data_IF_414503951068
#
_entry.id   IF_414503951068
#
_cell.length_a   1.000
_cell.length_b   1.000
_cell.length_c   1.000
_cell.angle_alpha   90.00
_cell.angle_beta   90.00
_cell.angle_gamma   90.00
#
_symmetry.space_group_name_H-M   'P 1'
#
loop_
_entity.id
_entity.type
_entity.pdbx_description
1 polymer ?
#
# COMPACT_ATOMS: atom_id res chain seq x y z
N UNK A 1 -12.96 -24.15 -2.95
CA UNK A 1 -11.67 -24.45 -2.35
C UNK A 1 -11.33 -24.32 -0.74
N UNK A 2 -11.73 -25.69 -0.18
CA UNK A 2 -11.54 -25.06 1.63
C UNK A 2 -9.94 -24.95 1.11
N UNK A 3 -9.33 -24.25 1.84
CA UNK A 3 -7.84 -24.07 2.71
C UNK A 3 -7.70 -24.87 4.06
N UNK A 4 -7.59 -26.11 3.31
CA UNK A 4 -6.90 -26.81 5.09
C UNK A 4 -5.92 -26.17 6.15
N UNK A 5 -6.46 -25.91 7.23
CA UNK A 5 -5.84 -25.47 8.44
C UNK A 5 -4.57 -26.23 8.66
N UNK A 6 -4.32 -27.73 8.70
CA UNK A 6 -3.44 -28.26 8.03
C UNK A 6 -2.38 -28.34 7.72
N UNK A 7 -2.67 -27.56 6.13
CA UNK A 7 -1.53 -27.31 4.96
C UNK A 7 -0.92 -26.23 5.07
N UNK A 8 -1.43 -24.81 5.78
CA UNK A 8 -1.48 -23.66 6.15
C UNK A 8 -0.98 -23.10 7.33
N UNK A 9 -0.57 -24.58 8.57
CA UNK A 9 0.44 -24.54 9.95
C UNK A 9 1.59 -24.72 9.52
N UNK A 10 1.75 -26.28 8.31
CA UNK A 10 2.67 -26.75 7.73
C UNK A 10 3.92 -25.14 7.36
N UNK A 11 3.23 -24.58 6.30
CA UNK A 11 3.82 -23.40 5.62
C UNK A 11 4.15 -22.20 6.88
N UNK A 12 3.41 -22.07 7.73
CA UNK A 12 4.06 -21.20 8.90
C UNK A 12 4.97 -22.10 9.89
N UNK A 13 5.09 -23.35 9.99
CA UNK A 13 5.85 -23.99 10.86
C UNK A 13 7.18 -23.92 10.31
N UNK A 14 7.48 -24.25 8.28
CA UNK A 14 8.70 -23.78 7.78
C UNK A 14 9.05 -22.63 7.56
N UNK A 15 8.02 -21.77 7.87
CA UNK A 15 8.86 -20.18 8.32
C UNK A 15 9.53 -19.97 9.58
N UNK A 16 8.98 -20.34 10.40
CA UNK A 16 9.14 -20.42 11.55
C UNK A 16 10.68 -20.67 11.51
N UNK A 17 11.13 -22.11 11.31
CA UNK A 17 12.10 -22.56 11.15
C UNK A 17 13.33 -21.57 10.59
N UNK A 18 12.68 -20.61 9.35
CA UNK A 18 14.00 -19.55 8.79
C UNK A 18 14.93 -19.35 9.57
N UNK A 19 15.86 -19.49 9.60
CA UNK A 19 17.14 -18.50 10.03
C UNK A 19 17.11 -16.75 9.24
N UNK A 20 17.86 -16.21 10.39
CA UNK A 20 17.71 -14.83 9.37
C UNK A 20 18.23 -14.70 8.43
N UNK A 21 19.46 -15.04 8.20
CA UNK A 21 19.84 -14.79 6.41
C UNK A 21 18.48 -15.72 6.05
N UNK A 22 18.14 -16.66 5.87
CA UNK A 22 16.62 -16.97 5.33
C UNK A 22 16.04 -15.82 4.83
N UNK A 23 15.34 -15.45 6.02
CA UNK A 23 14.49 -14.10 5.97
C UNK A 23 14.72 -13.11 5.57
N UNK A 24 16.35 -12.63 5.50
CA UNK A 24 16.80 -11.00 4.81
C UNK A 24 16.56 -11.33 3.06
N UNK A 25 17.00 -13.25 2.43
CA UNK A 25 17.19 -13.16 1.45
C UNK A 25 15.26 -13.52 0.66
N UNK A 26 15.02 -13.89 1.53
CA UNK A 26 13.09 -13.83 1.43
C UNK A 26 12.59 -12.70 1.25
N UNK A 27 12.63 -11.35 1.98
CA UNK A 27 12.36 -10.70 2.25
C UNK A 27 12.32 -9.41 1.21
N UNK A 28 13.71 -9.50 0.67
CA UNK A 28 14.25 -9.10 -0.35
C UNK A 28 13.60 -9.88 -1.75
N UNK A 29 13.64 -10.72 -1.87
CA UNK A 29 13.11 -11.53 -2.96
C UNK A 29 11.68 -11.01 -3.60
N UNK A 30 10.72 -10.98 -2.13
CA UNK A 30 9.29 -11.22 -2.35
C UNK A 30 9.25 -9.55 -2.37
N UNK A 31 9.70 -8.48 -1.65
CA UNK A 31 9.63 -7.11 -2.49
C UNK A 31 10.43 -6.71 -3.50
N UNK A 32 10.92 -7.18 -4.24
CA UNK A 32 11.77 -7.10 -5.73
C UNK A 32 10.45 -7.85 -6.48
N UNK A 33 10.01 -9.11 -6.22
CA UNK A 33 8.60 -9.14 -7.08
C UNK A 33 7.56 -8.08 -6.79
N UNK A 34 7.10 -7.86 -5.67
CA UNK A 34 6.07 -6.84 -5.64
C UNK A 34 6.59 -5.71 -6.66
N UNK A 35 7.50 -5.36 -6.35
CA UNK A 35 7.53 -3.52 -7.06
C UNK A 35 7.42 -3.95 -8.60
N UNK A 36 8.15 -5.23 -9.14
CA UNK A 36 8.12 -5.40 -10.39
C UNK A 36 6.77 -5.78 -10.80
N UNK A 37 5.57 -6.48 -10.06
CA UNK A 37 4.80 -7.10 -9.91
C UNK A 37 3.77 -5.47 -10.28
N UNK A 38 3.77 -4.67 -9.42
CA UNK A 38 3.07 -3.62 -9.74
C UNK A 38 3.51 -2.47 -10.75
N UNK A 39 4.66 -2.39 -11.51
CA UNK A 39 5.19 -1.99 -12.92
C UNK A 39 4.56 -2.40 -13.79
N UNK A 40 4.78 -4.37 -13.34
CA UNK A 40 3.98 -5.12 -14.87
C UNK A 40 2.48 -4.74 -15.21
N UNK A 41 2.01 -4.35 -13.46
CA UNK A 41 0.45 -4.11 -13.47
C UNK A 41 -0.08 -2.84 -14.30
N UNK A 42 0.81 -1.41 -13.70
CA UNK A 42 0.96 -0.30 -14.18
C UNK A 42 0.87 -0.33 -15.59
N UNK A 43 2.18 -1.03 -16.38
CA UNK A 43 2.28 -1.05 -18.34
C UNK A 43 1.22 -1.40 -18.79
N UNK A 44 0.65 -2.97 -17.85
CA UNK A 44 -0.49 -3.72 -18.63
C UNK A 44 -1.79 -2.88 -18.81
N UNK A 45 -2.30 -2.23 -17.54
CA UNK A 45 -3.58 -1.14 -17.54
C UNK A 45 -3.39 -0.05 -18.54
N UNK A 46 -2.27 0.72 -18.46
CA UNK A 46 -1.72 1.94 -19.33
C UNK A 46 -2.10 1.30 -20.95
N UNK A 47 -1.63 -0.14 -21.24
CA UNK A 47 -1.66 -0.39 -22.78
C UNK A 47 -2.66 -1.00 -23.17
N UNK A 48 -3.69 -1.16 -22.19
CA UNK A 48 -5.44 -1.90 -22.35
C UNK A 48 -6.39 -1.13 -21.54
N UNK A 49 -6.13 -0.05 -21.38
CA UNK A 49 -7.08 1.09 -21.03
C UNK A 49 -7.63 2.27 -22.00
N UNK A 50 -8.45 2.07 -22.14
CA UNK A 50 -8.80 2.61 -23.82
C UNK A 50 -9.30 4.37 -23.17
N UNK A 51 -9.43 4.75 -22.41
CA UNK A 51 -10.28 5.92 -21.37
C UNK A 51 -8.61 7.03 -21.79
N UNK A 52 -9.02 8.14 -22.03
CA UNK A 52 -8.31 9.51 -22.47
C UNK A 52 -7.53 9.23 -20.88
N UNK A 53 -5.86 9.56 -20.77
CA UNK A 53 -5.67 9.82 -19.65
C UNK A 53 -5.87 11.15 -18.99
N UNK A 54 -5.81 11.21 -17.75
CA UNK A 54 -5.98 12.03 -16.87
C UNK A 54 -5.52 13.68 -16.96
N UNK A 55 -4.07 13.51 -17.24
CA UNK A 55 -3.07 14.22 -17.60
C UNK A 55 -2.38 14.46 -18.84
N UNK A 56 -2.19 15.54 -19.31
CA UNK A 56 -1.52 14.72 -20.90
C UNK A 56 0.22 14.24 -21.34
N UNK A 57 0.88 14.37 -20.55
CA UNK A 57 2.20 13.41 -20.18
C UNK A 57 1.75 12.75 -18.94
N UNK A 58 3.16 11.80 -18.60
CA UNK A 58 3.02 11.55 -17.28
C UNK A 58 4.59 12.19 -17.00
N UNK A 59 5.10 12.28 -15.44
CA UNK A 59 6.38 13.08 -14.77
C UNK A 59 7.22 12.22 -15.34
N UNK A 60 8.67 12.78 -16.14
CA UNK A 60 9.62 12.25 -16.21
C UNK A 60 10.51 11.36 -15.07
N UNK A 61 11.18 9.74 -15.92
CA UNK A 61 11.33 9.50 -15.12
C UNK A 61 12.78 9.79 -14.53
N UNK A 62 13.24 10.68 -13.38
CA UNK A 62 14.35 11.18 -13.03
C UNK A 62 15.71 9.72 -12.35
N UNK A 63 16.68 10.12 -12.03
CA UNK A 63 17.85 9.24 -11.41
C UNK A 63 17.12 8.88 -9.89
N UNK A 64 16.67 10.85 -9.51
CA UNK A 64 16.25 10.64 -7.87
C UNK A 64 14.99 9.61 -7.96
N UNK A 65 14.24 9.42 -8.71
CA UNK A 65 13.07 8.50 -8.84
C UNK A 65 14.07 7.28 -8.79
N UNK A 66 14.64 6.62 -9.25
CA UNK A 66 14.95 5.13 -9.36
C UNK A 66 15.98 4.96 -7.78
N UNK A 67 16.49 5.80 -7.70
CA UNK A 67 16.77 5.22 -6.64
C UNK A 67 16.04 5.08 -5.19
N UNK A 68 15.50 6.29 -5.09
CA UNK A 68 13.88 6.43 -3.88
C UNK A 68 13.29 5.09 -4.34
N UNK A 69 12.60 4.65 -5.41
CA UNK A 69 12.23 3.48 -5.93
C UNK A 69 12.93 2.21 -5.32
N UNK A 70 14.04 2.04 -5.85
CA UNK A 70 14.72 0.92 -5.18
C UNK A 70 15.28 1.05 -3.97
N UNK A 71 15.01 1.99 -2.75
CA UNK A 71 15.33 2.30 -1.86
C UNK A 71 13.84 1.89 -0.74
N UNK A 72 12.85 1.91 -1.31
CA UNK A 72 11.50 1.45 -0.68
C UNK A 72 11.67 0.24 -0.98
N UNK A 73 12.22 -0.62 -1.96
CA UNK A 73 12.27 -1.92 -2.02
C UNK A 73 12.97 -2.84 -0.84
N UNK A 74 14.18 -1.56 -0.18
CA UNK A 74 14.72 -2.11 1.23
C UNK A 74 14.51 -2.07 2.45
N UNK A 75 13.63 -0.70 2.46
CA UNK A 75 12.80 0.06 3.48
C UNK A 75 11.26 -1.39 3.86
N UNK A 76 10.86 -1.92 2.60
CA UNK A 76 9.76 -2.40 2.92
C UNK A 76 10.41 -3.90 3.46
N UNK A 77 11.46 -4.34 2.98
CA UNK A 77 12.55 -5.79 3.22
C UNK A 77 12.50 -5.26 4.83
N UNK A 78 13.14 -4.26 5.11
CA UNK A 78 13.75 -4.23 6.89
C UNK A 78 11.79 -3.80 7.61
N UNK A 79 10.80 -3.32 7.23
CA UNK A 79 9.47 -3.32 7.64
C UNK A 79 9.13 -5.28 7.90
N UNK A 80 9.30 -5.87 7.08
CA UNK A 80 9.33 -7.08 6.94
C UNK A 80 9.93 -8.02 8.12
N UNK A 81 11.34 -7.30 7.94
CA UNK A 81 12.18 -8.16 8.98
C UNK A 81 11.68 -7.96 10.46
N UNK A 82 11.46 -6.62 10.74
CA UNK A 82 10.79 -5.99 12.04
C UNK A 82 9.38 -7.14 12.50
N UNK A 83 8.66 -6.85 11.31
CA UNK A 83 7.34 -7.94 11.76
C UNK A 83 7.72 -9.33 12.37
N UNK A 84 8.65 -9.65 11.19
CA UNK A 84 9.15 -10.75 11.80
C UNK A 84 9.78 -11.48 12.81
N UNK A 85 10.41 -10.22 13.29
CA UNK A 85 11.35 -10.21 14.67
C UNK A 85 10.06 -10.20 15.72
N UNK A 86 8.88 -9.02 15.41
CA UNK A 86 8.00 -9.33 16.26
C UNK A 86 7.05 -10.40 16.46
N UNK A 87 7.10 -10.94 15.26
CA UNK A 87 6.22 -12.12 15.37
C UNK A 87 7.09 -13.20 16.22
N UNK A 88 8.54 -13.29 15.64
CA UNK A 88 9.34 -14.80 16.80
C UNK A 88 9.22 -14.51 18.19
N UNK A 89 9.39 -12.78 18.58
CA UNK A 89 9.06 -12.67 20.00
C UNK A 89 7.86 -12.87 20.58
N UNK A 90 6.72 -12.77 20.15
CA UNK A 90 5.34 -13.11 20.53
C UNK A 90 4.73 -11.71 20.66
N UNK A 91 5.26 -10.65 20.19
CA UNK A 91 4.95 -9.33 19.77
C UNK A 91 3.50 -9.45 19.03
N UNK A 92 3.69 -10.50 18.02
CA UNK A 92 2.68 -10.50 16.85
C UNK A 92 1.86 -11.95 17.22
N UNK A 93 1.18 -12.43 17.25
CA UNK A 93 0.41 -13.63 16.94
C UNK A 93 -0.38 -14.08 15.68
N UNK A 94 -0.16 -15.02 14.76
CA UNK A 94 -1.25 -15.39 13.47
C UNK A 94 -2.15 -16.04 13.60
N UNK A 95 -3.68 -15.72 13.47
CA UNK A 95 -4.53 -16.18 13.27
C UNK A 95 -4.60 -17.39 12.83
N UNK A 96 -5.35 -18.11 13.35
CA UNK A 96 -5.23 -19.89 12.76
C UNK A 96 -6.86 -20.04 12.13
N UNK A 97 -7.81 -19.07 12.37
CA UNK A 97 -9.25 -19.06 11.68
C UNK A 97 -9.12 -19.17 10.32
N UNK A 98 -9.33 -19.82 9.75
CA UNK A 98 -9.75 -20.08 8.20
C UNK A 98 -11.03 -19.94 7.74
N UNK A 99 -12.32 -19.78 8.44
CA UNK A 99 -13.22 -19.59 7.79
C UNK A 99 -13.62 -18.62 6.83
N UNK A 100 -14.67 -18.12 5.64
CA UNK A 100 -14.35 -17.32 4.72
C UNK A 100 -15.08 -16.27 5.53
N UNK A 101 -15.94 -16.32 6.10
CA UNK A 101 -16.61 -15.11 6.85
C UNK A 101 -15.78 -14.26 7.93
N UNK A 102 -14.38 -15.26 8.53
CA UNK A 102 -13.13 -14.53 9.00
C UNK A 102 -12.84 -13.69 8.60
N UNK A 103 -12.20 -14.60 7.09
CA UNK A 103 -11.37 -13.78 6.49
C UNK A 103 -11.52 -12.53 6.30
N UNK A 104 -12.68 -12.54 5.71
CA UNK A 104 -13.44 -11.44 4.80
C UNK A 104 -14.05 -10.51 5.78
N UNK A 105 -13.93 -10.52 7.20
CA UNK A 105 -14.05 -9.28 7.90
C UNK A 105 -12.70 -8.98 8.61
N UNK A 106 -11.90 -10.08 8.58
CA UNK A 106 -10.60 -9.68 8.87
C UNK A 106 -9.88 -8.63 7.53
N UNK A 107 -10.48 -8.89 6.41
CA UNK A 107 -9.45 -8.08 5.39
C UNK A 107 -10.20 -6.63 5.25
N UNK A 108 -11.85 -6.58 5.35
CA UNK A 108 -12.75 -5.79 5.46
C UNK A 108 -11.87 -4.60 6.84
N UNK A 109 -11.68 -5.33 8.06
CA UNK A 109 -11.26 -4.74 8.95
C UNK A 109 -9.98 -4.45 8.70
N UNK A 110 -9.12 -4.47 8.22
CA UNK A 110 -7.57 -4.29 7.57
C UNK A 110 -7.77 -3.11 6.73
N UNK A 111 -8.83 -3.11 6.11
CA UNK A 111 -8.97 -2.47 4.98
C UNK A 111 -9.65 -0.94 5.35
N UNK A 112 -10.56 -0.84 6.04
CA UNK A 112 -11.03 0.07 6.74
C UNK A 112 -9.99 0.99 7.85
N UNK A 113 -9.68 0.12 8.86
CA UNK A 113 -8.27 0.81 9.72
C UNK A 113 -7.25 1.34 9.47
N UNK A 114 -6.55 0.37 8.01
CA UNK A 114 -5.30 0.90 7.63
C UNK A 114 -5.64 2.36 6.54
N UNK A 115 -6.77 2.18 6.23
CA UNK A 115 -7.67 3.29 5.36
C UNK A 115 -7.57 4.79 6.49
N UNK A 116 -7.88 4.56 7.47
CA UNK A 116 -8.34 5.79 8.66
C UNK A 116 -6.85 5.62 8.99
N UNK A 117 -5.71 4.98 9.23
CA UNK A 117 -4.52 5.07 9.67
C UNK A 117 -3.69 6.20 9.00
N UNK A 118 -3.92 5.73 7.57
CA UNK A 118 -3.25 6.21 6.25
C UNK A 118 -3.63 7.53 6.03
N UNK A 119 -4.80 7.97 6.24
CA UNK A 119 -5.56 9.03 5.87
C UNK A 119 -4.84 10.12 6.64
N UNK A 120 -4.56 9.64 8.36
CA UNK A 120 -4.49 11.20 8.97
C UNK A 120 -2.98 10.93 9.07
N UNK A 121 -1.99 9.76 8.39
CA UNK A 121 -0.76 9.68 8.41
C UNK A 121 -0.47 10.39 7.02
N UNK A 122 -1.04 10.44 6.27
CA UNK A 122 -1.27 11.39 4.56
C UNK A 122 -1.28 12.79 5.13
N UNK A 123 -2.56 13.46 5.67
CA UNK A 123 -2.59 14.21 6.16
C UNK A 123 -1.19 14.76 7.36
N UNK A 124 -0.82 14.22 7.93
CA UNK A 124 0.12 15.01 8.71
C UNK A 124 1.42 15.14 7.56
N UNK A 125 1.43 14.37 6.57
CA UNK A 125 2.74 14.53 5.92
C UNK A 125 2.09 15.77 4.67
N UNK A 126 1.56 16.00 5.02
CA UNK A 126 0.89 17.50 4.11
C UNK A 126 1.41 18.64 5.15
N UNK A 127 1.66 18.50 6.22
CA UNK A 127 1.97 19.61 7.60
C UNK A 127 3.11 20.68 7.09
N UNK A 128 3.04 21.80 6.48
CA UNK A 128 3.81 22.82 5.77
C UNK A 128 5.71 22.08 5.86
N UNK A 129 6.07 21.64 7.51
CA UNK A 129 7.24 21.29 7.57
C UNK A 129 7.92 19.82 7.33
N UNK A 130 6.56 19.05 7.96
CA UNK A 130 6.93 17.42 7.35
C UNK A 130 6.51 17.13 5.39
N UNK A 131 5.55 18.09 4.97
CA UNK A 131 5.57 17.96 3.41
C UNK A 131 6.95 18.38 3.31
N UNK A 132 7.73 19.39 3.25
CA UNK A 132 8.80 19.58 2.83
C UNK A 132 10.37 19.13 2.79
N UNK A 133 10.17 18.22 4.28
CA UNK A 133 11.26 17.51 4.04
C UNK A 133 11.07 15.92 3.70
N UNK A 134 9.63 15.55 3.31
CA UNK A 134 9.21 14.08 3.29
C UNK A 134 8.58 13.94 1.89
N UNK A 135 7.46 14.96 1.89
CA UNK A 135 6.51 14.05 1.38
C UNK A 135 6.28 15.38 0.21
N UNK A 136 7.33 16.24 -0.05
CA UNK A 136 7.53 17.50 -1.18
C UNK A 136 7.50 16.75 -2.55
N UNK A 137 9.03 15.76 -2.44
CA UNK A 137 9.72 14.65 -3.78
C UNK A 137 8.54 13.79 -4.42
N UNK A 138 7.49 13.35 -3.74
CA UNK A 138 6.58 12.69 -4.16
C UNK A 138 5.39 13.88 -4.84
N UNK A 139 5.23 14.93 -4.58
CA UNK A 139 4.46 15.54 -4.94
C UNK A 139 4.74 16.33 -6.31
N UNK A 140 6.58 15.97 -6.51
CA UNK A 140 6.64 16.18 -7.82
C UNK A 140 6.09 15.56 -9.21
N UNK A 141 5.81 14.38 -9.14
CA UNK A 141 5.02 13.53 -9.87
C UNK A 141 3.58 13.73 -10.08
N UNK A 142 3.47 15.18 -9.93
CA UNK A 142 1.86 15.97 -10.43
C UNK A 142 1.31 15.02 -11.52
N UNK A 143 1.77 14.63 -12.47
CA UNK A 143 1.42 13.36 -13.09
C UNK A 143 2.14 12.33 -13.22
N UNK A 144 1.45 10.86 -12.65
CA UNK A 144 1.97 10.04 -11.99
C UNK A 144 2.34 9.57 -13.14
N UNK A 145 3.47 8.23 -12.82
CA UNK A 145 3.85 6.57 -13.60
C UNK A 145 4.45 5.81 -13.13
N UNK A 146 4.75 4.70 -13.55
CA UNK A 146 4.97 3.23 -12.80
C UNK A 146 5.92 3.58 -11.96
N UNK A 147 6.31 4.66 -11.29
CA UNK A 147 7.25 4.14 -10.09
C UNK A 147 7.00 5.36 -9.05
N UNK A 148 5.81 6.06 -9.57
CA UNK A 148 5.07 7.23 -8.62
C UNK A 148 4.84 6.73 -7.38
N UNK A 149 4.31 5.45 -6.95
CA UNK A 149 4.11 4.64 -6.07
C UNK A 149 5.06 4.24 -5.30
N UNK A 150 6.06 4.15 -5.60
CA UNK A 150 7.57 3.77 -4.98
C UNK A 150 8.69 5.46 -4.68
N UNK A 151 8.44 6.55 -4.89
CA UNK A 151 9.50 7.44 -5.33
C UNK A 151 8.50 8.09 -3.66
N UNK A 152 9.03 7.56 -2.56
CA UNK A 152 8.24 8.23 -1.26
C UNK A 152 9.77 8.37 -0.36
N UNK A 153 9.62 9.42 0.30
CA UNK A 153 10.67 9.17 1.31
C UNK A 153 10.72 7.78 2.38
N UNK A 154 12.24 7.59 2.62
CA UNK A 154 12.26 6.33 3.92
C UNK A 154 11.03 6.41 4.71
N UNK A 155 10.97 7.43 5.64
CA UNK A 155 10.51 7.80 7.01
C UNK A 155 8.70 7.33 6.58
N UNK A 156 8.46 8.11 5.23
CA UNK A 156 7.02 7.27 5.02
C UNK A 156 6.91 6.03 4.76
N UNK A 157 7.87 5.05 3.89
CA UNK A 157 7.31 4.29 3.42
C UNK A 157 7.83 2.83 4.93
N UNK A 158 8.77 3.59 5.38
CA UNK A 158 8.55 2.87 7.01
C UNK A 158 7.15 3.20 7.69
N UNK A 159 6.96 4.35 7.67
CA UNK A 159 5.56 4.92 8.50
C UNK A 159 4.82 3.94 8.09
N UNK A 160 4.42 3.95 7.13
CA UNK A 160 3.14 2.82 6.57
C UNK A 160 3.39 1.59 6.84
N UNK A 161 4.47 1.40 6.85
CA UNK A 161 4.81 -0.45 7.56
C UNK A 161 4.17 -0.52 9.23
N UNK A 162 4.67 0.58 9.87
CA UNK A 162 5.00 0.44 11.06
C UNK A 162 3.52 0.45 11.29
N UNK A 163 2.66 1.18 11.28
CA UNK A 163 1.22 1.08 11.02
C UNK A 163 0.57 0.40 10.87
N UNK A 164 0.94 -0.76 9.73
CA UNK A 164 0.85 -2.42 9.59
C UNK A 164 0.85 -3.18 11.05
N UNK A 165 2.33 -2.66 10.93
CA UNK A 165 2.73 -3.84 12.47
C UNK A 165 2.02 -3.60 13.50
N UNK A 166 1.66 -2.04 13.73
CA UNK A 166 1.04 -1.67 14.98
C UNK A 166 -0.82 -2.49 14.91
N UNK A 167 -1.16 -2.79 13.86
CA UNK A 167 -2.15 -3.34 13.83
C UNK A 167 -2.01 -4.94 14.38
N UNK A 168 -0.97 -5.18 13.61
CA UNK A 168 -0.50 -6.82 13.85
C UNK A 168 -0.73 -6.76 15.68
N UNK A 169 0.21 -6.21 15.95
CA UNK A 169 0.24 -6.40 17.34
C UNK A 169 -0.84 -6.13 18.24
N UNK A 170 -1.88 -6.04 17.97
CA UNK A 170 -3.70 -5.47 18.50
C UNK A 170 -4.26 -6.24 18.35
N UNK A 171 -4.32 -6.95 16.97
CA UNK A 171 -5.23 -8.26 16.99
C UNK A 171 -4.48 -9.32 15.94
N UNK A 172 -4.63 -10.31 16.56
CA UNK A 172 -3.97 -12.08 15.58
C UNK A 172 -4.82 -12.15 14.52
N UNK A 173 -4.57 -11.13 13.36
CA UNK A 173 -4.85 -11.54 11.85
C UNK A 173 -4.60 -12.81 11.78
N UNK A 174 -5.29 -13.30 10.55
CA UNK A 174 -5.33 -14.94 9.95
C UNK A 174 -3.84 -14.34 8.43
N UNK A 175 -2.94 -15.11 8.39
CA UNK A 175 -1.91 -14.41 7.49
C UNK A 175 -1.78 -14.88 6.56
N UNK A 176 -3.57 -15.74 5.79
CA UNK A 176 -4.13 -15.28 4.94
C UNK A 176 -4.87 -13.87 4.52
N UNK A 177 -5.04 -13.38 5.20
CA UNK A 177 -6.21 -11.93 5.60
C UNK A 177 -5.23 -11.36 5.48
N UNK A 178 -3.77 -11.16 5.80
CA UNK A 178 -2.84 -9.93 6.19
C UNK A 178 -2.33 -10.11 4.48
N UNK A 179 -2.18 -11.58 3.79
CA UNK A 179 -1.71 -11.50 2.83
C UNK A 179 -2.58 -10.96 1.39
N UNK A 180 -3.82 -11.18 1.33
CA UNK A 180 -4.90 -10.63 0.54
C UNK A 180 -4.68 -9.20 1.03
N UNK A 181 -4.43 -8.66 2.26
CA UNK A 181 -4.63 -7.22 2.34
C UNK A 181 -3.70 -6.45 1.40
N UNK A 182 -2.75 -7.44 1.57
CA UNK A 182 -1.70 -6.50 1.54
C UNK A 182 -1.50 -6.46 -0.03
N UNK A 183 -1.96 -7.88 -0.86
CA UNK A 183 -2.03 -7.66 -2.38
C UNK A 183 -2.89 -6.79 -2.92
N UNK A 184 -4.22 -6.43 -2.54
CA UNK A 184 -5.33 -5.38 -2.54
C UNK A 184 -4.24 -3.76 -2.33
N UNK A 185 -3.68 -3.98 -1.57
CA UNK A 185 -2.68 -2.24 -0.72
C UNK A 185 -2.17 -2.05 -1.98
N UNK A 186 -1.01 -2.58 -2.66
CA UNK A 186 -0.50 -2.47 -3.74
C UNK A 186 -0.97 -2.61 -5.05
N UNK A 187 -1.94 -3.67 -5.33
CA UNK A 187 -3.38 -3.47 -6.59
C UNK A 187 -3.85 -1.93 -6.56
N UNK A 188 -4.25 -1.80 -5.13
CA UNK A 188 -4.95 -0.40 -5.24
C UNK A 188 -4.53 0.84 -5.31
N UNK A 189 -2.92 0.54 -4.74
CA UNK A 189 -1.83 2.06 -4.59
C UNK A 189 -1.57 2.30 -6.33
N UNK A 190 -1.05 0.91 -7.18
CA UNK A 190 -0.77 1.05 -8.15
C UNK A 190 -1.79 1.96 -9.24
N UNK A 191 -3.13 1.32 -8.60
CA UNK A 191 -4.45 2.02 -9.83
C UNK A 191 -4.97 3.22 -9.25
N UNK A 192 -4.79 3.44 -8.10
CA UNK A 192 -4.73 5.04 -7.86
C UNK A 192 -3.51 5.87 -8.19
N UNK A 193 -2.32 5.31 -8.70
CA UNK A 193 -1.07 6.42 -9.20
C UNK A 193 -1.66 5.87 -10.81
N UNK A 194 -2.48 5.63 -11.35
CA UNK A 194 -2.11 5.82 -12.95
C UNK A 194 -2.53 6.85 -13.51
N UNK A 195 -1.86 7.43 -14.50
CA UNK A 195 -2.47 8.49 -15.29
C UNK A 195 -4.05 7.99 -16.21
N UNK A 196 -4.34 6.82 -15.90
CA UNK A 196 -5.87 6.91 -16.78
C UNK A 196 -6.61 6.27 -15.55
N UNK A 197 -8.10 6.72 -15.88
CA UNK A 197 -8.91 6.46 -15.24
C UNK A 197 -9.31 5.14 -15.32
N UNK A 198 -9.16 3.93 -13.96
CA UNK A 198 -9.33 2.89 -14.77
C UNK A 198 -10.80 2.61 -14.02
N UNK A 199 -11.43 3.09 -12.71
CA UNK A 199 -12.81 2.89 -12.38
C UNK A 199 -14.01 3.92 -13.60
N UNK A 200 -15.32 3.31 -13.35
CA UNK A 200 -16.42 3.76 -13.77
C UNK A 200 -16.78 5.25 -13.21
N UNK A 201 -16.60 6.60 -13.96
CA UNK A 201 -16.85 7.62 -13.18
C UNK A 201 -18.11 7.80 -12.62
N UNK A 202 -18.80 6.34 -12.72
CA UNK A 202 -19.68 6.80 -11.09
C UNK A 202 -19.39 6.01 -10.21
N UNK A 203 -18.24 6.02 -9.47
CA UNK A 203 -17.28 5.78 -8.59
C UNK A 203 -17.14 6.57 -7.41
N UNK A 204 -16.89 7.70 -8.17
CA UNK A 204 -16.82 8.75 -7.06
C UNK A 204 -17.50 9.25 -6.18
N UNK A 205 -18.94 8.54 -6.73
CA UNK A 205 -20.23 8.69 -5.39
C UNK A 205 -20.16 8.10 -4.46
N UNK A 206 -19.86 6.61 -4.96
CA UNK A 206 -19.65 5.26 -3.53
C UNK A 206 -18.45 5.56 -2.50
N UNK A 207 -17.96 6.75 -2.55
CA UNK A 207 -16.96 6.98 -1.40
C UNK A 207 -15.71 6.28 -2.03
N UNK A 208 -15.79 5.93 -3.26
CA UNK A 208 -14.29 4.64 -3.74
C UNK A 208 -12.98 6.10 -4.14
N UNK A 209 -11.81 5.33 -3.32
CA UNK A 209 -10.98 6.65 -3.70
C UNK A 209 -10.33 5.26 -5.41
N UNK A 210 -10.41 6.78 -6.03
CA UNK A 210 -10.65 6.20 -7.44
C UNK A 210 -9.02 6.71 -7.80
N UNK A 211 -8.43 6.13 -9.44
CA UNK A 211 -7.40 6.95 -9.84
C UNK A 211 -7.64 8.68 -9.84
N UNK A 212 -8.16 9.37 -10.66
CA UNK A 212 -8.65 10.46 -10.42
C UNK A 212 -9.06 11.09 -9.11
N UNK A 213 -9.58 10.35 -8.11
CA UNK A 213 -9.70 11.32 -6.63
C UNK A 213 -7.93 10.96 -6.37
N UNK A 214 -6.92 10.70 -6.27
CA UNK A 214 -5.58 10.66 -6.11
C UNK A 214 -4.74 11.15 -6.89
N UNK A 215 -5.37 11.21 -8.16
CA UNK A 215 -5.01 12.58 -9.48
C UNK A 215 -4.89 13.86 -8.56
N UNK A 216 -6.19 13.93 -8.34
CA UNK A 216 -6.87 15.42 -7.71
C UNK A 216 -6.18 16.01 -6.34
N UNK A 217 -5.58 15.09 -6.02
CA UNK A 217 -4.92 14.85 -4.50
C UNK A 217 -3.43 16.02 -4.67
N UNK A 218 -2.68 14.77 -6.08
CA UNK A 218 -1.41 15.60 -6.71
C UNK A 218 -1.72 16.59 -7.33
N UNK A 219 -2.87 17.29 -7.64
CA UNK A 219 -2.62 18.70 -8.50
C UNK A 219 -3.43 19.97 -7.18
N UNK A 220 -3.87 18.97 -6.22
CA UNK A 220 -4.30 20.24 -5.21
C UNK A 220 -4.24 19.12 -3.81
N UNK A 221 -2.59 19.69 -2.83
CA UNK A 221 -2.00 18.75 -2.00
C UNK A 221 -2.78 18.83 -0.84
N UNK A 222 -3.88 19.89 -0.84
CA UNK A 222 -4.57 20.26 0.53
C UNK A 222 -5.87 19.59 0.54
N UNK A 223 -5.98 18.29 -0.10
CA UNK A 223 -7.51 17.55 -0.68
C UNK A 223 -7.38 16.11 -0.73
N UNK A 224 -8.20 15.34 -0.31
CA UNK A 224 -8.40 13.95 -0.53
C UNK A 224 -7.27 13.66 -0.36
N UNK A 225 -7.19 13.12 1.02
CA UNK A 225 -5.67 12.30 1.68
C UNK A 225 -6.23 10.72 1.81
N UNK A 226 -7.39 10.25 1.45
CA UNK A 226 -7.75 8.90 1.60
C UNK A 226 -7.12 8.08 0.66
N UNK A 227 -7.02 6.93 1.00
CA UNK A 227 -6.00 5.59 -0.22
C UNK A 227 -7.32 4.95 -0.73
N UNK A 228 -7.87 4.22 -0.23
CA UNK A 228 -8.61 3.33 -0.85
C UNK A 228 -10.26 4.06 -0.90
N UNK A 229 -10.55 4.79 0.30
CA UNK A 229 -11.65 5.63 0.43
C UNK A 229 -11.81 6.75 0.08
N UNK A 230 -13.13 7.68 0.12
CA UNK A 230 -13.56 9.38 0.49
C UNK A 230 -14.10 9.11 1.84
N UNK A 231 -14.37 8.39 2.60
CA UNK A 231 -15.03 8.37 3.37
C UNK A 231 -14.57 9.40 4.58
N UNK A 232 -13.05 9.35 4.75
CA UNK A 232 -12.65 9.72 5.92
C UNK A 232 -12.38 11.61 5.43
N UNK A 233 -12.02 11.83 3.85
CA UNK A 233 -12.17 12.71 3.34
C UNK A 233 -13.27 14.13 3.56
N UNK A 234 -14.32 13.32 3.60
CA UNK A 234 -15.90 13.72 3.55
C UNK A 234 -16.06 13.71 5.05
N UNK A 235 -15.84 13.12 5.99
CA UNK A 235 -16.27 13.01 7.27
C UNK A 235 -15.18 14.56 8.05
N UNK A 236 -14.11 14.64 7.22
CA UNK A 236 -12.84 15.41 8.23
C UNK A 236 -12.97 16.91 7.16
N UNK A 237 -13.73 17.01 6.06
CA UNK A 237 -13.89 17.97 5.31
C UNK A 237 -12.95 18.48 4.04
N UNK A 238 -12.13 17.66 3.82
CA UNK A 238 -10.59 17.24 3.17
C UNK A 238 -11.31 16.85 1.33
N UNK A 239 -12.53 16.38 1.68
CA UNK A 239 -12.73 15.91 0.02
C UNK A 239 -12.39 17.02 -1.31
N UNK A 240 -12.33 16.80 -2.13
CA UNK A 240 -12.98 17.33 -3.20
C UNK A 240 -13.19 16.73 -4.79
N UNK A 241 -13.98 16.87 -5.58
CA UNK A 241 -14.50 16.27 -6.94
C UNK A 241 -14.18 17.13 -7.74
#
# INVERSE_FOLDING_TARGET
MSFNETELSGYLEMFWQFSWSQWMTFSLIINIFLYSFSIGLYIFIDKTCHKSPLQEKNHPITVSDIYLSLFTVVCNSSVLLIGVFLWKNGWIELGQKLSVGTLCLEVLALLLLMDLLMYFFHYAAHVPLVYKMLHGKHHEHTSTNFLSLFVLHPFETIGFGLMMLILLMCYDFSVVSISIYLLINLIWGTIGHLNREFFPAQFDRFFVGTTRFHNLHHLNETKNFGFYTSIWDRLFGTYKN
#
